data_IF_739626996613
#
_entry.id   IF_739626996613
#
_cell.length_a   1.000
_cell.length_b   1.000
_cell.length_c   1.000
_cell.angle_alpha   90.00
_cell.angle_beta   90.00
_cell.angle_gamma   90.00
#
_symmetry.space_group_name_H-M   'P 1'
#
loop_
_entity.id
_entity.type
_entity.pdbx_description
1 polymer ?
#
# COMPACT_ATOMS: atom_id res chain seq x y z
N UNK A 1 48.85 -44.49 -15.11
CA UNK A 1 47.83 -43.79 -13.73
C UNK A 1 48.75 -42.40 -14.62
N UNK A 2 47.79 -41.37 -15.57
CA UNK A 2 48.57 -40.47 -16.02
C UNK A 2 48.12 -39.16 -15.48
N UNK A 3 49.75 -38.23 -14.92
CA UNK A 3 49.63 -37.50 -14.14
C UNK A 3 48.93 -36.18 -15.32
N UNK A 4 48.73 -36.10 -16.20
CA UNK A 4 48.19 -34.70 -17.05
C UNK A 4 46.51 -34.57 -16.82
N UNK A 5 45.62 -36.25 -16.53
CA UNK A 5 44.26 -36.15 -16.19
C UNK A 5 44.41 -35.58 -14.83
N UNK A 6 44.59 -35.88 -13.74
CA UNK A 6 44.31 -35.01 -12.79
C UNK A 6 44.86 -33.56 -12.45
N UNK A 7 45.33 -32.95 -13.19
CA UNK A 7 45.54 -31.55 -13.29
C UNK A 7 44.74 -30.78 -13.88
N UNK A 8 44.38 -31.16 -15.22
CA UNK A 8 43.29 -30.55 -15.91
C UNK A 8 41.59 -30.43 -15.18
N UNK A 9 41.37 -31.74 -14.18
CA UNK A 9 40.23 -32.01 -13.55
C UNK A 9 40.60 -30.99 -11.86
N UNK A 10 41.54 -30.51 -11.74
CA UNK A 10 41.70 -29.37 -10.51
C UNK A 10 41.59 -28.26 -11.43
N UNK A 11 41.69 -28.05 -12.27
CA UNK A 11 41.71 -26.27 -12.92
C UNK A 11 40.14 -26.32 -13.55
N UNK A 12 39.47 -27.03 -13.73
CA UNK A 12 37.96 -27.03 -14.10
C UNK A 12 37.30 -27.07 -12.66
N UNK A 13 37.49 -27.71 -11.60
CA UNK A 13 37.06 -27.15 -10.31
C UNK A 13 37.18 -25.34 -10.01
N UNK A 14 38.65 -25.56 -10.04
CA UNK A 14 38.82 -23.82 -9.64
C UNK A 14 37.89 -22.99 -10.31
N UNK A 15 37.64 -23.29 -11.37
CA UNK A 15 37.43 -22.26 -12.54
C UNK A 15 35.49 -22.66 -11.98
N UNK A 16 35.05 -23.71 -11.68
CA UNK A 16 33.59 -23.24 -11.19
C UNK A 16 33.68 -22.67 -9.73
N UNK A 17 34.40 -22.59 -8.69
CA UNK A 17 34.35 -22.42 -7.29
C UNK A 17 34.30 -20.74 -7.62
N UNK A 18 35.50 -20.17 -8.58
CA UNK A 18 35.64 -18.74 -8.59
C UNK A 18 34.39 -18.37 -9.50
N UNK A 19 33.84 -18.94 -10.37
CA UNK A 19 32.90 -18.27 -11.19
C UNK A 19 31.46 -17.93 -10.26
N UNK A 20 31.40 -18.89 -9.60
CA UNK A 20 29.89 -19.49 -8.31
C UNK A 20 30.29 -18.05 -7.37
N UNK A 21 30.97 -17.76 -6.98
CA UNK A 21 31.34 -16.69 -5.82
C UNK A 21 31.29 -15.59 -6.77
N UNK A 22 31.66 -14.96 -7.83
CA UNK A 22 31.86 -13.93 -8.38
C UNK A 22 30.31 -13.34 -8.69
N UNK A 23 29.46 -14.20 -8.87
CA UNK A 23 27.98 -14.58 -9.80
C UNK A 23 27.67 -13.63 -8.18
N UNK A 24 27.31 -14.14 -7.15
CA UNK A 24 27.04 -14.04 -5.96
C UNK A 24 27.34 -12.42 -5.56
N UNK A 25 28.82 -12.24 -5.71
CA UNK A 25 28.96 -10.90 -5.39
C UNK A 25 28.63 -9.39 -6.65
N UNK A 26 27.43 -10.26 -7.67
CA UNK A 26 27.12 -9.03 -8.61
C UNK A 26 25.71 -9.28 -8.49
N UNK A 27 25.14 -9.86 -7.48
CA UNK A 27 23.34 -9.54 -7.38
C UNK A 27 23.75 -8.05 -7.10
N UNK A 28 23.55 -7.35 -7.77
CA UNK A 28 23.31 -5.58 -7.63
C UNK A 28 21.72 -5.85 -7.04
N UNK A 29 21.74 -5.41 -5.83
CA UNK A 29 20.70 -4.92 -5.26
C UNK A 29 19.69 -4.12 -6.04
N UNK A 30 18.51 -5.12 -5.99
CA UNK A 30 17.10 -4.65 -6.57
C UNK A 30 16.58 -3.90 -6.13
N UNK A 31 17.66 -2.38 -5.53
CA UNK A 31 16.99 -1.09 -4.66
C UNK A 31 14.93 -0.99 -5.24
N UNK A 32 14.38 -1.86 -4.29
CA UNK A 32 13.14 -1.83 -4.43
C UNK A 32 12.76 0.23 -4.01
N UNK A 33 12.60 0.57 -5.37
CA UNK A 33 12.23 1.56 -5.19
C UNK A 33 10.85 1.86 -4.41
N UNK A 34 11.56 2.61 -3.33
CA UNK A 34 10.87 2.82 -2.24
C UNK A 34 10.02 3.33 -2.48
N UNK A 35 8.54 2.90 -2.44
CA UNK A 35 7.55 3.34 -2.88
C UNK A 35 7.01 4.54 -2.56
N UNK A 36 6.67 5.55 -3.58
CA UNK A 36 6.31 7.29 -3.03
C UNK A 36 5.54 7.26 -1.99
N UNK A 37 5.87 7.61 -0.95
CA UNK A 37 4.91 7.68 0.27
C UNK A 37 3.41 7.89 -0.02
N UNK A 38 3.01 6.98 0.09
CA UNK A 38 1.09 7.07 -1.04
C UNK A 38 0.33 7.92 0.28
N UNK A 39 -0.16 8.74 -0.39
CA UNK A 39 -1.49 9.78 0.23
C UNK A 39 -2.14 8.82 1.28
N UNK A 40 -2.25 9.46 2.44
CA UNK A 40 -3.15 8.81 3.45
C UNK A 40 -4.74 9.09 3.19
N UNK A 41 -4.64 9.83 2.80
CA UNK A 41 -6.27 9.95 2.11
C UNK A 41 -6.54 10.36 0.96
N UNK A 42 -7.04 9.42 0.16
CA UNK A 42 -7.59 9.80 -1.46
C UNK A 42 -9.39 11.08 -1.15
N UNK A 43 -9.40 11.73 -1.51
CA UNK A 43 -10.49 12.55 -2.29
C UNK A 43 -11.37 11.89 -3.53
N UNK A 44 -12.70 11.14 -2.76
CA UNK A 44 -13.62 10.48 -4.13
C UNK A 44 -14.14 11.44 -4.81
N UNK A 45 -15.60 11.83 -3.81
CA UNK A 45 -15.96 13.00 -3.96
C UNK A 45 -16.25 14.06 -2.92
N UNK A 46 -16.03 15.30 -4.00
CA UNK A 46 -16.21 16.50 -2.86
C UNK A 46 -16.85 17.63 -3.84
N UNK A 47 -18.06 18.31 -3.07
CA UNK A 47 -18.90 19.34 -3.09
C UNK A 47 -19.29 20.25 -2.21
N UNK A 48 -19.97 21.62 -2.27
CA UNK A 48 -19.78 22.34 -1.02
C UNK A 48 -20.48 21.76 0.20
N UNK A 49 -21.08 21.07 -0.01
CA UNK A 49 -21.98 20.20 1.48
C UNK A 49 -21.89 19.15 1.72
N UNK A 50 -20.85 18.60 0.66
CA UNK A 50 -20.50 16.70 1.30
C UNK A 50 -18.86 16.80 0.71
N UNK A 51 -18.34 15.94 1.26
CA UNK A 51 -16.75 15.17 1.18
C UNK A 51 -16.72 13.93 1.83
N UNK A 52 -16.38 12.91 0.32
CA UNK A 52 -16.26 11.81 0.60
C UNK A 52 -14.52 11.15 -0.08
N UNK A 53 -14.05 10.88 1.60
CA UNK A 53 -12.60 10.43 1.80
C UNK A 53 -12.43 9.43 2.17
N UNK A 54 -11.60 8.71 1.33
CA UNK A 54 -10.85 6.98 1.91
C UNK A 54 -9.59 7.30 2.75
N UNK A 55 -9.95 6.80 3.53
CA UNK A 55 -8.23 6.50 4.81
C UNK A 55 -7.65 5.29 3.84
N UNK A 56 -6.73 5.69 3.34
CA UNK A 56 -5.86 4.12 2.60
C UNK A 56 -5.41 3.47 3.70
N UNK A 57 -5.15 3.77 4.59
CA UNK A 57 -4.04 3.32 5.77
C UNK A 57 -5.04 2.30 6.61
N UNK A 58 -6.54 3.04 7.04
CA UNK A 58 -7.49 2.15 7.27
C UNK A 58 -8.25 1.63 6.34
N UNK A 59 -8.29 1.86 5.06
CA UNK A 59 -9.23 1.15 3.99
C UNK A 59 -10.21 1.39 4.47
N UNK A 60 -10.81 2.77 5.11
CA UNK A 60 -12.19 3.01 5.20
C UNK A 60 -12.64 4.28 4.38
N UNK A 61 -13.71 4.21 4.05
CA UNK A 61 -14.53 5.50 3.49
C UNK A 61 -15.26 5.99 4.35
N UNK A 62 -15.08 7.52 4.43
CA UNK A 62 -15.97 8.41 5.31
C UNK A 62 -16.54 8.95 4.72
N UNK A 63 -17.65 9.67 5.13
CA UNK A 63 -18.91 10.40 4.73
C UNK A 63 -19.35 11.71 5.62
N UNK A 64 -18.67 12.88 5.01
CA UNK A 64 -18.77 13.92 5.68
C UNK A 64 -19.90 14.52 4.99
N UNK A 65 -20.56 15.64 5.99
CA UNK A 65 -22.04 16.23 5.48
C UNK A 65 -22.11 17.25 6.14
N UNK A 66 -23.05 18.86 5.65
CA UNK A 66 -23.17 19.70 6.54
C UNK A 66 -24.63 19.01 7.30
N UNK A 67 -25.43 19.68 8.24
CA UNK A 67 -26.55 19.80 8.39
C UNK A 67 -27.65 20.14 7.40
N UNK A 68 -29.05 19.44 7.55
CA UNK A 68 -29.60 19.57 6.74
C UNK A 68 -30.08 21.24 6.84
N UNK A 69 -30.52 21.97 5.69
CA UNK A 69 -30.77 23.37 5.80
C UNK A 69 -29.60 24.52 5.90
N UNK A 70 -28.27 23.86 6.03
CA UNK A 70 -27.16 24.94 6.06
C UNK A 70 -26.75 25.27 5.20
N UNK A 71 -25.98 26.44 4.88
CA UNK A 71 -25.26 27.33 3.69
C UNK A 71 -24.19 26.36 3.03
N UNK A 72 -23.76 26.59 2.03
CA UNK A 72 -22.36 25.53 1.37
C UNK A 72 -21.41 26.59 1.89
N UNK A 73 -20.39 25.98 2.23
CA UNK A 73 -19.16 26.18 3.76
C UNK A 73 -19.38 25.78 4.55
N UNK A 74 -20.75 25.76 5.12
CA UNK A 74 -20.76 25.46 6.56
C UNK A 74 -20.11 24.29 7.13
N UNK A 75 -19.78 24.18 8.51
CA UNK A 75 -19.41 22.77 8.84
C UNK A 75 -19.54 21.68 8.58
N UNK A 76 -18.74 20.82 7.87
CA UNK A 76 -18.49 19.19 7.63
C UNK A 76 -18.62 18.32 8.87
N UNK A 77 -19.94 17.26 9.08
CA UNK A 77 -19.83 16.79 10.14
C UNK A 77 -19.46 15.01 9.65
N UNK A 78 -18.84 14.23 10.15
CA UNK A 78 -18.82 13.19 10.04
C UNK A 78 -20.05 12.00 9.97
N UNK A 79 -21.03 11.67 9.15
CA UNK A 79 -21.83 11.09 9.05
C UNK A 79 -22.14 9.74 9.29
N UNK A 80 -20.92 8.92 8.76
CA UNK A 80 -20.66 7.41 8.79
C UNK A 80 -19.30 7.33 7.73
N UNK A 81 -19.20 6.04 8.30
CA UNK A 81 -17.98 5.44 7.62
C UNK A 81 -18.60 3.52 7.15
N UNK A 82 -17.59 3.28 6.04
CA UNK A 82 -17.48 2.09 5.42
C UNK A 82 -16.13 1.73 5.09
N UNK A 83 -16.16 0.56 5.82
CA UNK A 83 -14.91 -0.53 5.37
C UNK A 83 -15.04 -0.93 4.28
N UNK A 84 -14.00 -0.75 3.40
CA UNK A 84 -13.47 -1.02 2.48
C UNK A 84 -13.61 -2.70 2.21
N UNK A 85 -12.81 -3.26 2.74
CA UNK A 85 -12.51 -4.91 3.03
C UNK A 85 -13.67 -5.60 2.69
N UNK A 86 -14.62 -4.86 3.00
CA UNK A 86 -16.17 -6.04 2.72
C UNK A 86 -16.98 -5.90 1.45
N UNK A 87 -15.73 -4.52 0.13
CA UNK A 87 -16.10 -5.12 -1.39
C UNK A 87 -16.27 -6.10 -1.70
N UNK A 88 -17.25 -6.63 -2.08
CA UNK A 88 -17.79 -8.00 -2.73
C UNK A 88 -19.09 -8.52 -1.99
N UNK A 89 -19.24 -8.23 -1.01
CA UNK A 89 -20.36 -8.72 -0.49
C UNK A 89 -21.87 -8.53 -1.40
N UNK A 90 -22.64 -8.78 -1.09
CA UNK A 90 -23.89 -8.62 -1.75
C UNK A 90 -24.72 -7.26 -1.44
N UNK A 91 -24.43 -6.72 -0.04
CA UNK A 91 -25.01 -5.95 0.36
C UNK A 91 -23.54 -5.38 1.56
N UNK A 92 -24.10 -4.02 1.66
CA UNK A 92 -22.55 -3.33 2.72
C UNK A 92 -23.83 -2.45 3.03
N UNK A 93 -23.48 -2.03 4.48
CA UNK A 93 -24.00 -1.26 5.18
C UNK A 93 -23.22 -0.16 6.08
N UNK A 94 -22.86 1.34 6.02
CA UNK A 94 -21.76 1.94 6.50
C UNK A 94 -22.73 1.71 7.76
N UNK A 95 -21.57 2.42 9.26
CA UNK A 95 -21.61 2.58 10.26
C UNK A 95 -21.74 4.06 10.40
N UNK A 96 -22.91 4.08 11.39
CA UNK A 96 -23.55 6.01 12.01
C UNK A 96 -22.08 6.07 12.63
N UNK A 97 -21.76 7.31 12.45
CA UNK A 97 -20.73 8.07 13.48
C UNK A 97 -21.41 8.28 14.97
N UNK A 98 -20.43 7.97 15.97
CA UNK A 98 -21.05 8.11 17.59
C UNK A 98 -20.67 9.85 17.24
N UNK A 99 -21.83 10.38 17.54
CA UNK A 99 -21.76 12.13 18.17
C UNK A 99 -20.85 12.20 18.87
N UNK A 100 -19.95 12.91 18.76
CA UNK A 100 -19.04 13.59 19.93
C UNK A 100 -19.28 14.86 19.53
N UNK A 101 -20.07 15.06 20.78
CA UNK A 101 -21.12 16.79 21.46
C UNK A 101 -19.53 17.60 21.26
N UNK A 102 -19.20 18.15 20.46
CA UNK A 102 -18.63 19.09 20.53
C UNK A 102 -18.68 20.31 21.96
N UNK A 103 -18.56 20.02 23.00
CA UNK A 103 -18.70 21.29 24.24
C UNK A 103 -18.37 22.61 24.05
#
# INVERSE_FOLDING_TARGET
>A
MNKTLTWIGRILLVGIIAGGTLALLRQSEVRAQQATSTARYTVVQTDITNLLVVDNSTNLIHFYTVDPGKEPGSDLKLRGSLDLNEVGKPVLKPKKAEVVEQK
#
